data_IF_182849219993
#
_entry.id   IF_182849219993
#
_cell.length_a   1.000
_cell.length_b   1.000
_cell.length_c   1.000
_cell.angle_alpha   90.00
_cell.angle_beta   90.00
_cell.angle_gamma   90.00
#
_symmetry.space_group_name_H-M   'P 1'
#
loop_
_entity.id
_entity.type
_entity.pdbx_description
1 polymer ?
#
# COMPACT_ATOMS: atom_id res chain seq x y z
N UNK A 1 14.48 -7.58 -24.28
CA UNK A 1 13.43 -7.83 -24.01
C UNK A 1 13.64 -8.03 -22.12
N UNK A 2 12.33 -7.12 -21.74
CA UNK A 2 12.26 -7.36 -19.98
C UNK A 2 11.63 -8.16 -19.65
N UNK A 3 12.22 -8.93 -18.50
CA UNK A 3 11.92 -10.45 -17.89
C UNK A 3 10.10 -10.15 -16.94
N UNK A 4 9.61 -10.63 -16.97
CA UNK A 4 8.09 -11.14 -16.08
C UNK A 4 8.08 -10.25 -14.79
N UNK A 5 9.45 -10.35 -14.01
CA UNK A 5 9.42 -8.99 -13.02
C UNK A 5 10.12 -8.13 -12.98
N UNK A 6 10.71 -7.79 -14.51
CA UNK A 6 10.56 -6.61 -14.47
C UNK A 6 9.35 -5.54 -14.93
N UNK A 7 8.65 -5.97 -15.76
CA UNK A 7 7.39 -5.89 -16.26
C UNK A 7 6.01 -5.59 -14.92
N UNK A 8 6.51 -6.50 -14.24
CA UNK A 8 5.60 -7.03 -12.91
C UNK A 8 5.74 -5.57 -11.98
N UNK A 9 6.91 -4.60 -11.19
CA UNK A 9 7.72 -4.07 -11.15
C UNK A 9 7.51 -2.86 -11.39
N UNK A 10 7.40 -2.38 -12.45
CA UNK A 10 7.45 -2.06 -13.83
C UNK A 10 5.88 -1.05 -13.39
N UNK A 11 4.56 -2.09 -13.60
CA UNK A 11 3.36 -1.90 -13.29
C UNK A 11 3.22 -1.66 -11.39
N UNK A 12 4.11 -1.84 -10.50
CA UNK A 12 3.48 -1.33 -9.45
C UNK A 12 4.62 0.14 -9.30
N UNK A 13 4.79 -0.10 -9.89
CA UNK A 13 5.75 1.10 -9.50
C UNK A 13 5.23 2.45 -9.84
N UNK A 14 4.16 2.12 -11.01
CA UNK A 14 3.32 3.09 -11.89
C UNK A 14 2.21 3.65 -10.80
N UNK A 15 1.89 2.38 -9.59
CA UNK A 15 0.61 2.77 -8.78
C UNK A 15 1.55 3.66 -7.69
N UNK A 16 2.63 3.54 -7.80
CA UNK A 16 3.06 3.72 -6.74
C UNK A 16 3.53 5.45 -6.95
N UNK A 17 4.01 5.83 -8.27
CA UNK A 17 4.17 7.15 -8.68
C UNK A 17 2.93 8.10 -8.55
N UNK A 18 1.59 7.31 -8.80
CA UNK A 18 0.13 8.04 -8.43
C UNK A 18 0.54 8.41 -6.90
N UNK A 19 0.56 7.52 -6.25
CA UNK A 19 0.77 7.53 -5.06
C UNK A 19 1.68 8.87 -4.42
N UNK A 20 3.14 9.40 -4.90
CA UNK A 20 3.84 9.79 -4.32
C UNK A 20 3.38 11.01 -4.85
N UNK A 21 2.74 11.42 -6.38
CA UNK A 21 2.08 12.44 -6.52
C UNK A 21 1.51 13.39 -5.96
N UNK A 22 0.33 12.12 -5.40
CA UNK A 22 -0.52 12.77 -4.22
C UNK A 22 -0.30 12.99 -3.13
N UNK A 23 0.48 12.42 -2.65
CA UNK A 23 1.60 13.07 -0.99
C UNK A 23 1.95 14.27 -0.94
N UNK A 24 2.88 14.25 -2.31
CA UNK A 24 3.64 15.71 -2.60
C UNK A 24 2.13 17.29 -2.15
N UNK A 25 1.07 16.65 -2.35
CA UNK A 25 0.42 17.89 -2.42
C UNK A 25 -0.72 17.56 -1.16
N UNK A 26 -0.16 16.50 -0.42
CA UNK A 26 -1.06 16.77 1.33
C UNK A 26 -0.16 17.34 2.30
N UNK A 27 -0.74 18.50 2.78
CA UNK A 27 -0.25 19.57 3.62
C UNK A 27 -0.79 18.72 5.31
N UNK A 28 -0.03 19.00 6.45
CA UNK A 28 -0.32 18.45 7.89
C UNK A 28 -1.92 18.88 8.05
N UNK A 29 -2.08 19.84 7.48
CA UNK A 29 -4.05 19.76 7.85
C UNK A 29 -4.75 19.23 7.03
N UNK A 30 -4.44 18.54 6.01
CA UNK A 30 -5.18 17.65 5.60
C UNK A 30 -5.51 16.21 6.08
N UNK A 31 -4.79 15.91 6.81
CA UNK A 31 -4.55 14.81 7.62
C UNK A 31 -5.85 13.98 8.08
N UNK A 32 -6.70 15.22 8.45
CA UNK A 32 -7.94 14.88 9.23
C UNK A 32 -9.30 15.11 8.53
N UNK A 33 -8.38 15.06 7.10
CA UNK A 33 -10.14 15.32 6.37
C UNK A 33 -10.62 13.80 5.91
N UNK A 34 -12.16 13.91 5.84
CA UNK A 34 -13.10 13.00 5.43
C UNK A 34 -14.35 13.20 5.08
N UNK A 35 -14.68 11.98 4.69
CA UNK A 35 -16.08 12.11 3.69
C UNK A 35 -16.97 12.00 4.78
N UNK A 36 -17.98 13.24 5.10
CA UNK A 36 -18.84 12.40 6.21
C UNK A 36 -18.66 11.88 7.03
N UNK A 37 -19.67 10.71 7.05
CA UNK A 37 -19.16 9.84 8.72
C UNK A 37 -18.22 8.46 7.96
N UNK A 38 -17.43 8.48 6.66
CA UNK A 38 -16.26 7.61 6.70
C UNK A 38 -15.50 7.48 7.41
N UNK A 39 -15.37 6.52 8.31
CA UNK A 39 -13.93 5.82 9.02
C UNK A 39 -12.49 6.56 8.91
N UNK A 40 -12.50 6.32 7.97
CA UNK A 40 -11.20 6.61 6.86
C UNK A 40 -10.45 8.17 6.66
N UNK A 41 -9.60 8.57 7.64
CA UNK A 41 -9.07 9.84 6.90
C UNK A 41 -7.82 9.65 6.19
N UNK A 42 -6.97 11.20 5.90
CA UNK A 42 -6.09 10.91 4.50
C UNK A 42 -4.72 9.98 5.63
N UNK A 43 -4.69 10.49 6.72
CA UNK A 43 -3.48 9.80 7.88
C UNK A 43 -3.60 8.76 7.59
N UNK A 44 -4.91 8.61 8.22
CA UNK A 44 -5.63 6.89 8.11
C UNK A 44 -4.98 5.75 6.69
N UNK A 45 -5.62 6.55 5.69
CA UNK A 45 -5.18 6.30 4.46
C UNK A 45 -3.40 5.62 4.22
N UNK A 46 -3.00 6.70 4.43
CA UNK A 46 -1.69 6.45 4.12
C UNK A 46 -0.67 5.37 5.21
N UNK A 47 -1.17 5.73 5.89
CA UNK A 47 -0.90 4.31 6.81
C UNK A 47 -1.22 2.87 6.92
N UNK A 48 -2.33 2.93 5.96
CA UNK A 48 -2.77 1.54 5.67
C UNK A 48 -2.05 0.84 4.33
N UNK A 49 -2.09 1.72 3.48
CA UNK A 49 -1.27 1.78 2.35
C UNK A 49 0.19 1.09 2.91
N UNK A 50 0.77 1.73 3.76
CA UNK A 50 2.04 1.13 3.83
C UNK A 50 1.82 -0.44 4.79
N UNK A 51 0.97 -0.41 5.75
CA UNK A 51 0.70 -1.11 6.45
C UNK A 51 0.52 -2.51 5.62
N UNK A 52 -0.64 -2.74 4.60
CA UNK A 52 -0.75 -3.26 3.65
C UNK A 52 0.45 -3.92 2.32
N UNK A 53 1.02 -2.85 2.46
CA UNK A 53 2.17 -3.49 1.14
C UNK A 53 3.26 -3.89 2.48
N UNK A 54 3.80 -3.80 3.30
CA UNK A 54 4.47 -4.33 4.32
C UNK A 54 3.81 -6.33 4.45
N UNK A 55 2.69 -6.12 5.04
CA UNK A 55 1.88 -7.72 4.89
C UNK A 55 2.02 -8.35 3.42
N UNK A 56 1.96 -7.71 2.34
CA UNK A 56 2.01 -8.59 1.30
C UNK A 56 3.57 -8.62 1.33
N UNK A 57 4.78 -8.18 1.45
CA UNK A 57 5.81 -8.46 1.66
C UNK A 57 5.92 -9.93 3.17
N UNK A 58 5.52 -9.69 3.78
CA UNK A 58 5.54 -10.84 4.37
C UNK A 58 4.30 -12.15 4.35
N UNK A 59 4.00 -11.70 4.05
CA UNK A 59 2.67 -13.04 4.22
C UNK A 59 2.65 -13.55 2.54
N UNK A 60 2.51 -13.06 1.31
CA UNK A 60 2.43 -12.92 -0.25
C UNK A 60 3.40 -13.47 -0.54
N UNK A 61 4.88 -12.42 -0.31
CA UNK A 61 5.83 -12.99 -1.06
C UNK A 61 7.03 -14.50 0.30
N UNK A 62 6.75 -14.16 1.29
CA UNK A 62 6.78 -14.94 2.15
C UNK A 62 8.20 -14.23 2.77
N UNK A 63 8.29 -12.77 2.62
CA UNK A 63 9.93 -12.48 3.42
C UNK A 63 10.07 -12.29 4.86
N UNK A 64 11.63 -13.40 5.37
CA UNK A 64 10.98 -12.98 7.03
C UNK A 64 11.63 -12.23 7.17
N UNK A 65 12.14 -10.92 7.17
CA UNK A 65 13.14 -9.83 7.33
C UNK A 65 11.85 -9.04 7.46
N UNK A 66 10.34 -8.78 7.19
CA UNK A 66 9.12 -7.96 7.56
C UNK A 66 8.81 -8.11 8.75
N UNK A 67 9.20 -6.85 9.54
CA UNK A 67 8.34 -7.32 10.85
C UNK A 67 7.18 -5.90 10.99
N UNK A 68 6.02 -6.20 10.94
CA UNK A 68 4.75 -5.27 10.74
C UNK A 68 3.89 -5.31 11.40
N UNK A 69 3.71 -4.57 12.63
CA UNK A 69 2.36 -4.01 13.09
C UNK A 69 1.34 -3.69 12.50
N UNK A 70 0.37 -4.32 11.50
CA UNK A 70 -0.50 -3.33 10.83
C UNK A 70 -1.88 -3.25 11.48
N UNK A 71 -1.71 -1.75 12.19
CA UNK A 71 -2.62 -1.37 12.89
C UNK A 71 -3.90 -0.68 12.26
N UNK A 72 -4.40 -0.35 10.98
CA UNK A 72 -4.68 0.16 10.15
C UNK A 72 -5.75 -1.58 10.05
N UNK A 73 -5.18 -2.39 9.89
CA UNK A 73 -6.07 -3.85 8.74
C UNK A 73 -6.42 -4.13 10.63
N UNK A 74 -5.68 -4.08 11.50
CA UNK A 74 -6.53 -4.81 13.06
C UNK A 74 -7.53 -3.82 13.53
N UNK A 75 -7.33 -2.83 13.74
CA UNK A 75 -8.17 -1.75 13.97
C UNK A 75 -9.53 -1.46 13.22
N UNK A 76 -9.22 -1.74 11.60
CA UNK A 76 -10.12 -1.23 10.69
C UNK A 76 -11.27 0.09 10.93
N UNK A 77 -10.26 1.34 11.38
CA UNK A 77 -10.76 2.23 11.61
C UNK A 77 -9.87 3.51 11.94
N UNK A 78 -9.94 4.81 11.93
CA UNK A 78 -9.08 5.30 11.77
C UNK A 78 -9.59 5.98 13.32
N UNK A 79 -8.29 5.43 14.21
CA UNK A 79 -8.12 5.88 16.02
C UNK A 79 -7.62 7.26 16.21
N UNK A 80 -7.30 8.30 14.98
CA UNK A 80 -7.22 10.03 15.47
C UNK A 80 -5.47 9.71 15.80
N UNK A 81 -4.47 8.63 15.28
CA UNK A 81 -2.87 8.27 15.49
C UNK A 81 -2.62 8.73 14.55
N UNK A 82 -3.19 9.11 13.32
CA UNK A 82 -2.32 9.49 12.03
C UNK A 82 -2.32 10.70 11.88
N UNK A 83 -1.31 11.84 12.28
CA UNK A 83 -1.67 13.24 12.64
C UNK A 83 -0.18 13.84 12.10
N UNK A 84 0.60 12.94 12.07
CA UNK A 84 2.16 13.53 11.72
C UNK A 84 2.48 13.16 10.39
N UNK A 85 2.33 14.27 9.48
CA UNK A 85 2.93 14.02 8.04
C UNK A 85 4.28 13.43 7.72
N UNK A 86 5.44 14.04 8.29
CA UNK A 86 6.99 13.24 8.43
C UNK A 86 6.73 12.02 8.39
N UNK A 87 5.79 11.47 9.51
CA UNK A 87 6.29 10.38 9.67
C UNK A 87 5.66 8.65 9.11
N UNK A 88 4.12 9.58 8.47
CA UNK A 88 3.20 8.54 7.61
C UNK A 88 4.53 8.75 6.46
N UNK A 89 4.90 9.76 5.67
CA UNK A 89 5.58 9.82 4.43
C UNK A 89 6.98 9.06 4.73
N UNK A 90 7.58 9.05 5.84
CA UNK A 90 8.59 8.16 6.15
C UNK A 90 8.07 6.54 6.06
N UNK A 91 7.50 6.36 6.71
CA UNK A 91 6.70 5.06 6.92
C UNK A 91 6.10 4.32 5.62
N UNK A 92 5.44 5.02 4.56
CA UNK A 92 4.97 4.92 3.10
C UNK A 92 5.99 4.68 2.19
N UNK A 93 7.46 5.59 2.69
CA UNK A 93 8.74 5.45 1.61
C UNK A 93 9.37 3.95 1.89
N UNK A 94 9.97 3.55 3.22
CA UNK A 94 10.23 2.49 3.86
C UNK A 94 9.39 1.04 3.01
N UNK A 95 7.89 1.39 3.33
CA UNK A 95 7.36 0.29 3.03
C UNK A 95 7.19 0.25 1.39
N UNK A 96 7.24 0.94 0.84
CA UNK A 96 7.64 0.88 -0.59
C UNK A 96 8.98 0.69 -1.02
N UNK A 97 10.11 1.01 -0.75
CA UNK A 97 11.35 0.43 -0.99
C UNK A 97 11.56 -1.19 -0.74
N UNK A 98 10.99 -1.31 0.74
CA UNK A 98 10.82 -3.02 1.18
C UNK A 98 10.08 -3.74 0.15
N UNK A 99 9.18 -3.31 -0.37
CA UNK A 99 8.24 -4.29 -1.20
C UNK A 99 8.93 -4.07 -2.41
N UNK A 100 9.57 -2.82 -3.11
CA UNK A 100 10.09 -3.25 -4.38
C UNK A 100 11.44 -3.93 -4.25
N UNK A 101 12.03 -4.29 -3.14
CA UNK A 101 13.06 -5.20 -3.06
C UNK A 101 13.46 -6.20 -2.88
N UNK A 102 11.70 -6.82 -2.34
CA UNK A 102 11.31 -8.01 -2.65
C UNK A 102 10.61 -8.54 -3.80
N UNK A 103 10.24 -7.38 -4.43
CA UNK A 103 9.80 -7.49 -6.10
C UNK A 103 10.69 -8.06 -7.05
N UNK A 104 11.87 -7.04 -6.79
CA UNK A 104 13.00 -7.53 -7.31
C UNK A 104 13.64 -8.79 -7.70
N UNK A 105 13.52 -9.45 -6.47
CA UNK A 105 14.19 -10.57 -6.37
C UNK A 105 13.61 -12.11 -6.30
N UNK A 106 11.90 -11.49 -6.83
CA UNK A 106 11.49 -12.80 -7.37
C UNK A 106 11.81 -13.50 -9.05
N UNK A 107 12.00 -14.69 -8.98
CA UNK A 107 12.51 -15.46 -10.16
C UNK A 107 11.16 -15.56 -11.26
N UNK A 108 11.78 -15.73 -12.31
CA UNK A 108 10.33 -16.21 -13.46
C UNK A 108 9.55 -16.99 -13.06
N UNK A 109 10.01 -18.40 -12.50
CA UNK A 109 8.68 -19.04 -11.98
C UNK A 109 8.18 -19.14 -11.14
N UNK A 110 9.05 -18.00 -9.98
CA UNK A 110 7.79 -17.77 -8.62
C UNK A 110 6.90 -17.36 -8.99
N UNK A 111 6.41 -16.45 -10.31
CA UNK A 111 5.27 -15.62 -10.47
C UNK A 111 4.02 -16.71 -10.61
N UNK A 112 4.22 -17.83 -10.94
CA UNK A 112 3.25 -18.89 -11.50
C UNK A 112 3.49 -20.06 -10.08
N UNK A 113 3.75 -19.63 -9.13
CA UNK A 113 3.43 -20.32 -7.62
C UNK A 113 2.41 -20.19 -7.15
N UNK A 114 1.47 -21.29 -6.65
CA UNK A 114 0.43 -21.25 -5.79
C UNK A 114 0.74 -20.89 -4.49
N UNK A 115 0.02 -19.73 -4.01
CA UNK A 115 -0.12 -19.26 -2.31
C UNK A 115 -1.52 -18.70 -1.86
N UNK A 116 -1.60 -19.21 -0.99
CA UNK A 116 -2.70 -19.72 -0.09
C UNK A 116 -2.76 -18.32 0.83
N UNK A 117 -4.04 -17.76 0.70
CA UNK A 117 -4.20 -16.78 2.38
C UNK A 117 -5.82 -16.73 2.68
N UNK A 118 -5.83 -16.38 3.86
CA UNK A 118 -7.26 -16.61 4.68
C UNK A 118 -8.05 -15.46 3.64
N UNK A 119 -7.19 -14.23 2.88
CA UNK A 119 -8.01 -13.23 2.97
C UNK A 119 -8.78 -13.24 1.32
N UNK A 120 -7.78 -14.24 0.56
CA UNK A 120 -8.34 -14.38 -0.95
C UNK A 120 -8.44 -15.76 -1.63
N UNK A 121 -8.17 -16.62 -0.70
CA UNK A 121 -7.67 -18.34 -0.92
C UNK A 121 -6.81 -18.39 -1.70
N UNK A 122 -6.54 -19.23 -2.96
CA UNK A 122 -5.79 -19.78 -3.46
C UNK A 122 -5.43 -18.77 -4.62
N UNK A 123 -4.26 -18.44 -5.22
CA UNK A 123 -3.61 -17.76 -6.06
C UNK A 123 -2.96 -17.50 -6.70
N UNK A 124 -2.06 -17.66 -7.81
CA UNK A 124 -0.62 -17.85 -8.29
C UNK A 124 -0.11 -16.50 -8.13
N UNK A 125 1.14 -16.15 -7.59
CA UNK A 125 1.59 -15.04 -7.36
C UNK A 125 1.41 -13.61 -8.14
N UNK A 126 1.13 -14.57 -8.84
CA UNK A 126 1.28 -13.09 -10.37
C UNK A 126 -0.40 -12.20 -9.97
N UNK A 127 -1.32 -13.16 -10.06
CA UNK A 127 -2.37 -13.06 -9.53
C UNK A 127 -2.69 -12.31 -7.99
N UNK A 128 -2.12 -12.82 -7.06
CA UNK A 128 -2.32 -12.05 -6.01
C UNK A 128 -1.38 -10.60 -6.21
N UNK A 129 -0.09 -10.53 -6.74
CA UNK A 129 0.02 -9.53 -6.96
C UNK A 129 -0.63 -8.28 -7.27
N UNK A 130 -1.56 -8.34 -8.20
CA UNK A 130 -2.37 -7.34 -9.04
C UNK A 130 -3.42 -7.11 -8.10
N UNK A 131 -3.53 -7.62 -6.43
CA UNK A 131 -4.37 -7.23 -5.65
C UNK A 131 -3.34 -6.15 -4.71
N UNK A 132 -2.34 -5.95 -4.38
CA UNK A 132 -1.43 -4.84 -3.95
C UNK A 132 -1.34 -3.43 -5.13
N UNK A 133 -1.38 -4.04 -6.21
CA UNK A 133 -1.20 -2.95 -7.55
C UNK A 133 -2.67 -1.94 -7.77
N UNK A 134 -3.54 -2.89 -7.46
CA UNK A 134 -5.46 -2.57 -7.46
C UNK A 134 -5.53 -1.71 -6.10
N UNK A 135 -4.87 -2.05 -5.10
CA UNK A 135 -4.88 -1.74 -3.95
C UNK A 135 -4.44 -0.31 -3.57
N UNK A 136 -3.18 0.12 -4.01
CA UNK A 136 -2.41 0.86 -3.91
C UNK A 136 -3.34 1.98 -4.70
N UNK A 137 -3.37 2.19 -6.19
CA UNK A 137 -4.60 2.73 -6.60
C UNK A 137 -5.57 3.29 -6.36
N UNK A 138 -6.83 2.07 -5.72
CA UNK A 138 -7.50 2.90 -5.22
C UNK A 138 -7.78 3.60 -4.22
N UNK A 139 -6.62 3.27 -3.21
CA UNK A 139 -6.54 4.16 -1.78
C UNK A 139 -5.99 5.88 -2.23
N UNK A 140 -5.21 5.53 -3.06
CA UNK A 140 -4.35 6.89 -3.61
C UNK A 140 -5.36 7.62 -4.65
N UNK A 141 -6.55 7.41 -5.12
CA UNK A 141 -7.88 7.75 -5.24
C UNK A 141 -8.78 8.11 -4.33
N UNK A 142 -8.83 7.55 -3.06
CA UNK A 142 -9.70 8.31 -2.57
C UNK A 142 -9.33 9.37 -1.61
N UNK A 143 -7.32 9.04 -1.13
CA UNK A 143 -7.14 10.24 -0.68
C UNK A 143 -7.01 11.67 -1.49
N UNK A 144 -7.16 11.28 -3.11
CA UNK A 144 -7.03 12.83 -3.75
C UNK A 144 -8.95 13.19 -3.84
N UNK A 145 -9.61 12.37 -3.81
CA UNK A 145 -11.12 12.79 -3.30
C UNK A 145 -10.98 13.70 -1.75
N UNK A 146 -10.48 13.32 -0.68
CA UNK A 146 -10.57 13.47 0.34
C UNK A 146 -9.82 14.75 0.49
N UNK A 147 -8.64 14.95 -0.12
CA UNK A 147 -7.98 15.81 -0.33
C UNK A 147 -8.59 17.43 -0.49
N UNK A 148 -9.24 17.24 -2.01
CA UNK A 148 -9.83 17.98 -2.36
C UNK A 148 -11.32 18.64 -1.90
N UNK A 149 -12.09 17.61 -1.42
CA UNK A 149 -13.67 17.46 -0.99
C UNK A 149 -13.89 17.45 0.25
N UNK A 150 -12.88 16.70 1.05
CA UNK A 150 -13.00 16.29 2.22
C UNK A 150 -12.57 17.33 3.34
N UNK A 151 -13.53 16.91 4.51
CA UNK A 151 -13.44 17.80 5.63
C UNK A 151 -12.83 17.32 6.95
N UNK A 152 -11.91 18.23 8.08
CA UNK A 152 -11.30 17.59 8.93
C UNK A 152 -12.30 17.91 10.10
#
# INVERSE_FOLDING_TARGET
>A
MKTKTQLLLDIWAEARTRLQKQMDLISPEDLGKKLGESPNSIGFLLRHLADVELLFGKNVFGSPDIKVIAKTVIDKKDTGEWTELAALQRYVDEAGESLKEIIAQQKEEDWEKEIHTQEFGTKTLAEAFARIVSHTAYHTGQIAILQKYGHA
#
